data_IF_319263856183
#
_entry.id   IF_319263856183
#
_cell.length_a   1.000
_cell.length_b   1.000
_cell.length_c   1.000
_cell.angle_alpha   90.00
_cell.angle_beta   90.00
_cell.angle_gamma   90.00
#
_symmetry.space_group_name_H-M   'P 1'
#
loop_
_entity.id
_entity.type
_entity.pdbx_description
1 polymer ?
#
# COMPACT_ATOMS: atom_id res chain seq x y z
N UNK A 1 -7.85 -17.17 -13.50
CA UNK A 1 -9.02 -16.26 -12.13
C UNK A 1 -10.25 -17.05 -12.76
N UNK A 2 -11.17 -17.67 -11.93
CA UNK A 2 -12.44 -17.33 -12.06
C UNK A 2 -13.20 -16.05 -12.24
N UNK A 3 -14.17 -15.68 -12.72
CA UNK A 3 -14.53 -14.42 -12.99
C UNK A 3 -15.08 -14.08 -11.66
N UNK A 4 -14.49 -13.50 -10.66
CA UNK A 4 -15.06 -12.85 -9.21
C UNK A 4 -16.48 -12.42 -8.82
N UNK A 5 -16.57 -11.69 -10.27
CA UNK A 5 -18.00 -10.98 -10.26
C UNK A 5 -18.96 -11.96 -10.39
N UNK A 6 -18.51 -12.53 -11.39
CA UNK A 6 -19.85 -13.80 -11.97
C UNK A 6 -20.06 -14.64 -10.37
N UNK A 7 -19.00 -14.94 -9.85
CA UNK A 7 -19.25 -15.73 -8.36
C UNK A 7 -19.77 -14.88 -7.12
N UNK A 8 -19.53 -13.94 -7.64
CA UNK A 8 -20.56 -13.24 -6.28
C UNK A 8 -21.95 -12.62 -6.84
N UNK A 9 -22.21 -12.34 -8.13
CA UNK A 9 -23.14 -12.21 -8.73
C UNK A 9 -24.40 -13.85 -8.36
N UNK A 10 -23.98 -15.23 -8.64
CA UNK A 10 -24.27 -16.00 -8.53
C UNK A 10 -24.63 -16.35 -7.16
N UNK A 11 -23.62 -16.14 -6.45
CA UNK A 11 -24.29 -16.19 -5.11
C UNK A 11 -25.52 -15.37 -4.15
N UNK A 12 -25.57 -14.12 -5.02
CA UNK A 12 -26.26 -12.73 -4.66
C UNK A 12 -27.87 -13.60 -5.18
N UNK A 13 -27.57 -14.10 -6.56
CA UNK A 13 -28.98 -14.57 -7.03
C UNK A 13 -29.47 -15.82 -6.63
N UNK A 14 -28.72 -17.00 -5.70
CA UNK A 14 -28.90 -17.81 -4.94
C UNK A 14 -29.49 -17.88 -3.94
N UNK A 15 -29.70 -16.62 -3.13
CA UNK A 15 -29.75 -16.49 -1.62
C UNK A 15 -30.68 -14.80 -1.64
N UNK A 16 -31.20 -14.48 -2.95
CA UNK A 16 -31.72 -13.56 -3.00
C UNK A 16 -31.55 -12.27 -2.35
N UNK A 17 -30.13 -12.26 -2.37
CA UNK A 17 -29.31 -11.03 -1.92
C UNK A 17 -29.20 -10.77 -0.41
N UNK A 18 -29.07 -12.31 0.35
CA UNK A 18 -28.64 -12.99 1.11
C UNK A 18 -27.35 -12.49 1.46
N UNK A 19 -26.94 -13.49 2.93
CA UNK A 19 -25.46 -13.90 3.41
C UNK A 19 -25.22 -15.05 2.62
N UNK A 20 -24.02 -15.19 1.94
CA UNK A 20 -23.59 -16.62 1.61
C UNK A 20 -22.12 -16.85 1.54
N UNK A 21 -21.54 -18.14 1.55
CA UNK A 21 -20.07 -18.41 1.78
C UNK A 21 -19.60 -18.15 0.40
N UNK A 22 -18.15 -17.77 0.43
CA UNK A 22 -17.22 -17.96 -0.93
C UNK A 22 -16.05 -18.25 -0.45
N UNK A 23 -15.16 -19.70 -0.80
CA UNK A 23 -14.10 -20.38 -0.65
C UNK A 23 -12.86 -19.48 -1.46
N UNK A 24 -12.09 -18.92 -0.96
CA UNK A 24 -11.12 -18.15 -1.03
C UNK A 24 -9.71 -18.84 -0.78
N UNK A 25 -8.55 -18.20 -1.78
CA UNK A 25 -7.13 -18.71 -1.58
C UNK A 25 -7.01 -18.36 -0.15
N UNK A 26 -7.57 -17.23 0.54
CA UNK A 26 -7.23 -17.34 2.10
C UNK A 26 -7.78 -17.49 2.88
N UNK A 27 -8.81 -18.34 2.58
CA UNK A 27 -10.11 -19.16 3.10
C UNK A 27 -11.25 -18.65 3.44
N UNK A 28 -11.90 -19.07 3.68
CA UNK A 28 -13.68 -18.90 3.44
C UNK A 28 -13.82 -17.48 3.93
N UNK A 29 -14.99 -16.90 2.64
CA UNK A 29 -15.04 -15.52 2.73
C UNK A 29 -16.95 -15.86 3.81
N UNK A 30 -17.39 -14.99 4.31
CA UNK A 30 -18.76 -14.46 4.00
C UNK A 30 -19.06 -13.01 3.46
N UNK A 31 -20.04 -13.17 2.43
CA UNK A 31 -20.13 -12.25 1.78
C UNK A 31 -21.51 -11.44 2.54
N UNK A 32 -21.73 -10.56 2.81
CA UNK A 32 -22.72 -9.63 3.77
C UNK A 32 -23.19 -8.89 2.83
N UNK A 33 -24.72 -8.49 2.74
CA UNK A 33 -25.65 -7.59 1.90
C UNK A 33 -24.98 -6.43 2.93
N UNK A 34 -25.10 -5.01 2.23
CA UNK A 34 -24.62 -3.77 2.28
C UNK A 34 -25.48 -3.22 3.44
N UNK A 35 -27.34 -3.59 3.71
CA UNK A 35 -27.18 -3.45 4.58
C UNK A 35 -27.00 -3.62 6.23
N UNK A 36 -26.01 -4.42 6.55
CA UNK A 36 -25.30 -4.70 7.69
C UNK A 36 -23.97 -3.87 7.44
N UNK A 37 -23.90 -2.92 6.69
CA UNK A 37 -22.57 -2.45 6.88
C UNK A 37 -22.26 -1.17 8.27
N UNK A 38 -23.27 -0.56 8.65
CA UNK A 38 -23.26 0.04 9.85
C UNK A 38 -22.74 -0.97 11.33
N UNK A 39 -23.45 -2.08 11.05
CA UNK A 39 -23.44 -2.58 12.06
C UNK A 39 -22.29 -3.99 12.32
N UNK A 40 -22.01 -3.83 11.10
CA UNK A 40 -20.31 -4.65 10.98
C UNK A 40 -19.28 -3.37 11.09
N UNK A 41 -19.46 -2.57 10.37
CA UNK A 41 -17.91 -1.39 10.79
C UNK A 41 -17.58 -1.13 12.15
N UNK A 42 -18.64 -0.98 13.05
CA UNK A 42 -18.11 -0.99 14.64
C UNK A 42 -18.08 -2.23 15.50
N UNK A 43 -17.95 -3.53 14.59
CA UNK A 43 -17.57 -4.51 15.50
C UNK A 43 -16.65 -4.77 16.18
N UNK A 44 -16.32 -4.34 17.81
CA UNK A 44 -14.97 -5.07 18.41
C UNK A 44 -14.67 -6.42 17.75
N UNK A 45 -15.36 -7.38 17.70
CA UNK A 45 -14.76 -8.48 17.12
C UNK A 45 -14.13 -9.23 16.05
N UNK A 46 -14.12 -7.73 14.87
CA UNK A 46 -13.51 -8.29 14.26
C UNK A 46 -12.66 -7.41 13.91
N UNK A 47 -11.79 -8.11 13.47
CA UNK A 47 -9.87 -7.25 12.91
C UNK A 47 -9.67 -7.23 11.96
N UNK A 48 -9.26 -6.25 11.31
CA UNK A 48 -8.80 -5.55 9.71
C UNK A 48 -7.36 -6.48 9.91
N UNK A 49 -6.50 -6.26 11.00
CA UNK A 49 -5.11 -6.42 11.71
C UNK A 49 -4.80 -8.26 11.09
N UNK A 50 -6.09 -8.88 11.43
CA UNK A 50 -6.28 -10.35 11.46
C UNK A 50 -6.74 -10.64 9.95
N UNK A 51 -7.03 -9.95 9.35
CA UNK A 51 -8.08 -10.40 7.71
C UNK A 51 -6.57 -10.36 6.64
N UNK A 52 -5.67 -9.27 7.50
CA UNK A 52 -4.96 -8.27 6.68
C UNK A 52 -3.60 -9.39 6.91
N UNK A 53 -3.32 -9.95 8.11
CA UNK A 53 -1.83 -11.37 8.41
C UNK A 53 -2.41 -12.34 7.66
N UNK A 54 -4.15 -12.73 7.78
CA UNK A 54 -4.31 -13.75 6.96
C UNK A 54 -4.19 -13.95 5.46
N UNK A 55 -4.63 -12.55 5.04
CA UNK A 55 -4.88 -12.66 3.65
C UNK A 55 -3.47 -12.11 2.82
N UNK A 56 -2.16 -11.60 3.33
CA UNK A 56 -1.52 -11.35 3.14
C UNK A 56 0.22 -11.39 2.99
N UNK A 57 -0.05 -12.28 4.38
CA UNK A 57 1.23 -13.16 5.30
C UNK A 57 1.86 -11.53 5.53
N UNK A 58 3.10 -11.79 7.24
CA UNK A 58 2.97 -11.09 7.71
C UNK A 58 4.66 -12.10 8.31
N UNK A 59 4.71 -13.12 8.60
CA UNK A 59 5.78 -13.99 9.00
C UNK A 59 6.95 -14.51 8.34
N UNK A 60 6.55 -14.52 7.07
CA UNK A 60 7.87 -14.90 6.04
C UNK A 60 8.59 -13.86 5.54
N UNK A 61 9.95 -13.98 6.11
CA UNK A 61 10.84 -12.82 4.96
C UNK A 61 10.55 -11.85 4.25
N UNK A 62 10.47 -11.04 3.80
CA UNK A 62 10.05 -10.13 2.59
C UNK A 62 8.47 -9.68 2.63
N UNK A 63 7.79 -10.52 3.94
CA UNK A 63 6.25 -9.48 4.00
C UNK A 63 6.62 -9.14 5.00
N UNK A 64 7.68 -8.42 5.54
CA UNK A 64 7.72 -7.29 6.49
C UNK A 64 6.79 -6.40 6.72
N UNK A 65 7.02 -6.19 4.95
CA UNK A 65 5.40 -4.13 5.31
C UNK A 65 4.32 -5.15 5.63
N UNK A 66 4.07 -6.30 5.33
CA UNK A 66 2.43 -6.76 5.63
C UNK A 66 2.44 -6.87 6.92
N UNK A 67 3.47 -7.48 7.72
CA UNK A 67 4.06 -7.69 9.33
C UNK A 67 3.34 -6.13 9.37
N UNK A 68 4.02 -5.21 9.42
CA UNK A 68 3.37 -3.62 9.39
C UNK A 68 2.14 -3.01 9.70
N UNK A 69 1.47 -4.04 8.19
CA UNK A 69 -0.08 -3.85 8.12
C UNK A 69 -0.99 -4.17 9.40
N UNK A 70 -0.41 -4.78 9.65
CA UNK A 70 -0.89 -6.22 10.38
C UNK A 70 -0.55 -6.42 11.40
N UNK A 71 -0.36 -5.55 12.65
CA UNK A 71 0.66 -5.37 13.71
C UNK A 71 -0.80 -5.46 14.67
N UNK A 72 -0.65 -6.11 15.64
CA UNK A 72 -2.06 -6.18 17.28
C UNK A 72 -2.10 -4.60 17.50
N UNK A 73 -0.99 -3.92 17.42
CA UNK A 73 -0.85 -2.39 18.16
C UNK A 73 -1.61 -1.30 17.24
N UNK A 74 -1.66 -1.73 16.07
CA UNK A 74 -2.58 -0.61 15.17
C UNK A 74 -1.69 0.27 14.54
N UNK A 75 -0.57 0.60 14.70
CA UNK A 75 0.38 1.86 14.57
C UNK A 75 0.10 2.53 13.20
N UNK A 76 -0.44 1.61 12.11
CA UNK A 76 0.02 2.20 10.89
C UNK A 76 -1.71 2.42 10.86
N UNK A 77 -2.63 2.11 11.09
CA UNK A 77 -4.16 2.60 11.26
C UNK A 77 -4.09 4.04 12.13
N UNK A 78 -3.71 3.64 13.28
CA UNK A 78 -3.62 5.40 14.09
C UNK A 78 -2.96 6.31 13.61
N UNK A 79 -1.82 5.83 12.96
CA UNK A 79 -1.09 6.90 11.68
C UNK A 79 -1.87 7.28 10.93
N UNK A 80 -2.37 6.79 9.79
CA UNK A 80 -3.21 7.29 8.85
C UNK A 80 -4.88 8.26 9.36
N UNK A 81 -5.28 7.62 10.23
CA UNK A 81 -6.49 8.10 10.96
C UNK A 81 -6.01 9.90 11.26
N UNK A 82 -4.88 10.11 12.47
CA UNK A 82 -4.76 11.01 13.06
C UNK A 82 -4.01 12.03 12.57
N UNK A 83 -3.33 11.37 11.08
CA UNK A 83 -1.73 12.28 10.81
C UNK A 83 -2.08 12.95 9.41
N UNK A 84 -2.36 11.78 8.22
CA UNK A 84 -2.83 12.01 6.95
C UNK A 84 -4.20 12.92 6.53
N UNK A 85 -4.92 12.51 7.51
CA UNK A 85 -5.85 13.46 7.43
C UNK A 85 -5.88 15.35 7.07
N UNK A 86 -4.68 15.39 8.95
CA UNK A 86 -4.74 16.49 8.94
C UNK A 86 -3.37 17.43 7.67
N UNK A 87 -2.49 16.58 7.30
CA UNK A 87 -1.79 16.96 6.28
C UNK A 87 -2.52 17.40 4.95
N UNK A 88 -3.44 16.73 4.46
CA UNK A 88 -4.17 17.02 3.14
C UNK A 88 -4.25 18.47 3.09
N UNK A 89 -4.33 19.38 4.02
CA UNK A 89 -4.67 20.73 3.73
C UNK A 89 -3.12 21.66 3.45
N UNK A 90 -1.98 20.59 3.72
CA UNK A 90 -0.74 21.51 3.57
C UNK A 90 0.16 20.82 2.66
N UNK A 91 -0.49 19.72 1.78
CA UNK A 91 0.27 18.51 1.10
C UNK A 91 -0.30 19.31 -0.33
N UNK A 92 -1.16 20.08 -0.44
CA UNK A 92 -2.17 20.04 -1.61
C UNK A 92 -1.59 20.72 -2.52
N UNK A 93 -1.07 21.85 -2.38
CA UNK A 93 0.54 22.35 -3.55
C UNK A 93 1.51 21.47 -4.20
N UNK A 94 1.87 21.10 -2.91
CA UNK A 94 3.29 19.57 -3.09
C UNK A 94 2.49 18.31 -4.21
N UNK A 95 1.54 18.03 -3.97
CA UNK A 95 0.88 17.30 -4.48
C UNK A 95 0.60 17.81 -6.60
N UNK A 96 0.28 19.06 -6.61
CA UNK A 96 0.09 19.70 -7.64
C UNK A 96 1.04 19.76 -8.93
N UNK A 97 2.26 20.31 -7.71
CA UNK A 97 3.91 20.04 -8.26
C UNK A 97 3.90 18.83 -8.90
N UNK A 98 4.08 17.98 -7.93
CA UNK A 98 4.50 16.11 -8.42
C UNK A 98 3.84 15.93 -10.11
N UNK A 99 2.51 16.07 -9.21
CA UNK A 99 1.65 15.54 -10.54
C UNK A 99 1.59 15.94 -11.71
N UNK A 100 1.36 17.64 -11.73
CA UNK A 100 2.06 18.27 -13.03
C UNK A 100 3.62 17.57 -13.53
N UNK A 101 4.49 17.65 -13.05
CA UNK A 101 5.70 16.96 -13.26
C UNK A 101 5.88 15.74 -14.12
N UNK A 102 4.68 14.58 -13.28
CA UNK A 102 4.93 13.32 -13.52
C UNK A 102 4.12 13.51 -14.80
N UNK A 103 3.38 14.41 -14.87
CA UNK A 103 2.11 14.00 -16.39
C UNK A 103 3.15 14.82 -17.41
N UNK A 104 3.74 15.88 -17.65
CA UNK A 104 4.90 16.16 -18.39
C UNK A 104 5.65 15.36 -18.56
N UNK A 105 6.32 14.64 -17.81
CA UNK A 105 7.16 13.47 -17.78
C UNK A 105 6.80 12.88 -18.99
N UNK A 106 5.29 12.18 -18.64
CA UNK A 106 5.08 10.95 -19.66
C UNK A 106 4.03 11.24 -20.92
N UNK A 107 3.64 12.27 -20.70
CA UNK A 107 2.94 12.46 -22.03
C UNK A 107 3.75 13.51 -22.95
N UNK A 108 4.63 14.93 -22.40
CA UNK A 108 4.73 15.70 -23.01
C UNK A 108 4.07 16.81 -23.24
N UNK A 109 4.59 17.81 -23.97
CA UNK A 109 4.00 19.17 -24.65
C UNK A 109 3.16 18.77 -25.67
N UNK A 110 3.32 17.75 -26.66
CA UNK A 110 3.05 17.72 -27.60
C UNK A 110 1.61 17.22 -27.72
N UNK A 111 1.06 18.53 -28.91
CA UNK A 111 -0.55 17.92 -29.06
C UNK A 111 -0.87 17.54 -30.45
N UNK A 112 0.33 16.84 -31.09
CA UNK A 112 -0.06 15.57 -31.61
C UNK A 112 -0.77 14.26 -30.62
N UNK A 113 -1.68 13.65 -31.66
CA UNK A 113 -2.38 12.64 -30.70
C UNK A 113 -1.29 11.22 -30.78
N UNK A 114 -1.26 10.22 -29.63
CA UNK A 114 -0.29 9.86 -29.62
C UNK A 114 -0.71 8.58 -28.46
N UNK A 115 -0.90 7.42 -29.02
CA UNK A 115 -1.26 5.89 -27.78
C UNK A 115 -0.65 5.86 -26.81
N UNK A 116 -1.19 5.71 -26.04
CA UNK A 116 -0.66 5.40 -24.45
C UNK A 116 -0.99 4.33 -23.88
N UNK A 117 0.16 3.18 -22.83
CA UNK A 117 -0.36 2.23 -21.83
C UNK A 117 -0.74 2.94 -20.31
N UNK A 118 -2.24 3.25 -20.43
CA UNK A 118 -2.52 4.08 -19.37
C UNK A 118 -2.01 3.55 -17.86
N UNK A 119 -2.25 2.02 -17.92
CA UNK A 119 -2.25 2.01 -16.46
C UNK A 119 -0.57 2.06 -15.86
N UNK A 120 0.44 1.30 -16.72
CA UNK A 120 1.64 1.38 -16.09
C UNK A 120 2.16 3.13 -16.04
N UNK A 121 1.55 4.10 -17.06
CA UNK A 121 1.84 5.07 -16.87
C UNK A 121 1.10 5.70 -15.52
N UNK A 122 -0.31 5.71 -15.07
CA UNK A 122 -0.71 5.73 -14.09
C UNK A 122 -0.05 5.55 -12.74
N UNK A 123 0.46 4.41 -12.86
CA UNK A 123 0.95 3.62 -11.65
C UNK A 123 1.97 4.75 -11.45
N UNK A 124 3.09 4.45 -12.64
CA UNK A 124 4.10 5.84 -12.22
C UNK A 124 3.75 7.24 -11.38
N UNK A 125 2.63 7.69 -12.29
CA UNK A 125 2.40 8.81 -11.95
C UNK A 125 1.95 9.24 -10.50
N UNK A 126 1.10 7.82 -9.94
CA UNK A 126 0.65 7.77 -8.05
C UNK A 126 1.68 7.46 -7.43
N UNK A 127 2.40 6.58 -8.40
CA UNK A 127 3.82 6.19 -7.01
C UNK A 127 4.84 7.72 -6.86
N UNK A 128 4.61 8.58 -7.95
CA UNK A 128 5.28 9.93 -7.29
C UNK A 128 4.68 10.24 -6.57
N UNK A 129 3.84 10.98 -6.77
CA UNK A 129 2.54 11.77 -6.47
C UNK A 129 2.54 10.79 -5.09
N UNK A 130 2.23 10.02 -4.48
CA UNK A 130 2.42 9.37 -3.38
C UNK A 130 3.84 9.24 -2.47
N UNK A 131 4.54 9.25 -3.00
CA UNK A 131 5.97 9.26 -2.67
C UNK A 131 6.16 10.91 -2.11
N UNK A 132 5.81 11.51 -2.68
CA UNK A 132 6.29 13.07 -2.72
C UNK A 132 5.26 13.27 -1.07
N UNK A 133 3.97 13.12 -0.69
CA UNK A 133 3.79 13.23 0.53
C UNK A 133 3.93 12.05 1.58
N UNK A 134 4.69 10.65 1.37
CA UNK A 134 4.61 9.91 2.43
C UNK A 134 6.34 10.47 2.56
N UNK A 135 6.79 10.50 1.96
CA UNK A 135 8.42 10.72 2.05
C UNK A 135 9.33 11.52 1.23
N UNK A 136 8.61 12.60 0.62
CA UNK A 136 9.13 14.14 0.78
C UNK A 136 9.79 13.89 -0.83
N UNK A 137 9.97 14.97 -1.48
CA UNK A 137 10.73 15.26 -3.21
C UNK A 137 11.40 14.76 -3.29
N UNK A 138 12.67 14.30 -2.52
CA UNK A 138 13.87 13.80 -2.86
C UNK A 138 13.61 12.66 -3.22
N UNK A 139 13.04 11.34 -2.69
CA UNK A 139 12.58 10.11 -2.93
C UNK A 139 11.47 10.21 -4.15
N UNK A 140 10.67 11.19 -4.04
CA UNK A 140 9.41 11.12 -5.28
C UNK A 140 10.22 11.39 -6.67
N UNK A 141 11.43 11.97 -6.96
CA UNK A 141 12.41 12.20 -7.98
C UNK A 141 13.38 10.97 -7.82
N UNK A 142 13.51 10.17 -6.78
CA UNK A 142 14.73 8.81 -6.80
C UNK A 142 13.81 7.39 -7.77
N UNK A 143 14.43 7.87 -9.03
CA UNK A 143 13.93 6.39 -9.90
C UNK A 143 13.72 5.14 -9.40
N UNK A 144 15.28 5.14 -8.68
CA UNK A 144 15.28 3.63 -8.08
C UNK A 144 14.29 3.40 -6.92
N UNK A 145 14.26 4.10 -6.04
CA UNK A 145 13.63 4.39 -5.11
C UNK A 145 11.91 4.06 -5.58
N UNK A 146 11.62 4.73 -6.38
CA UNK A 146 10.21 4.39 -7.34
C UNK A 146 9.76 3.24 -7.60
N UNK A 147 10.71 2.37 -8.44
CA UNK A 147 10.81 1.53 -9.07
C UNK A 147 10.58 0.11 -7.84
N UNK A 148 11.13 0.69 -6.61
CA UNK A 148 11.45 -0.56 -5.75
C UNK A 148 9.79 -0.18 -5.09
N UNK A 149 9.40 0.80 -4.87
CA UNK A 149 7.81 1.01 -4.22
C UNK A 149 6.68 0.35 -5.12
N UNK A 150 6.95 0.86 -6.70
CA UNK A 150 5.75 0.09 -7.39
C UNK A 150 6.13 -1.29 -7.75
N UNK A 151 7.06 -1.88 -7.51
CA UNK A 151 7.40 -3.37 -7.53
C UNK A 151 7.58 -4.16 -6.49
N UNK A 152 7.80 -3.45 -5.48
CA UNK A 152 7.22 -3.86 -4.16
C UNK A 152 5.28 -4.41 -3.87
N UNK A 153 4.73 -3.20 -4.52
CA UNK A 153 3.30 -3.26 -4.82
C UNK A 153 3.26 -4.49 -5.29
N UNK A 154 3.76 -4.61 -6.30
CA UNK A 154 3.17 -5.56 -7.48
C UNK A 154 3.59 -7.47 -7.18
N UNK A 155 4.71 -7.14 -6.14
CA UNK A 155 5.23 -8.70 -6.41
C UNK A 155 4.43 -9.16 -4.84
N UNK A 156 3.42 -7.94 -4.08
CA UNK A 156 3.65 -8.51 -2.67
C UNK A 156 2.41 -8.98 -3.06
N UNK A 157 1.34 -8.72 -3.84
CA UNK A 157 0.21 -8.94 -4.29
C UNK A 157 0.17 -10.09 -4.89
N UNK A 158 1.10 -10.26 -5.95
CA UNK A 158 1.63 -11.93 -6.60
C UNK A 158 2.16 -12.68 -5.80
N UNK A 159 2.99 -12.23 -4.58
CA UNK A 159 3.56 -13.34 -3.87
C UNK A 159 2.36 -14.15 -3.08
N UNK A 160 1.19 -13.27 -2.42
CA UNK A 160 0.28 -13.37 -1.67
C UNK A 160 -0.40 -14.73 -2.47
N UNK A 161 -0.87 -14.52 -3.62
CA UNK A 161 -1.65 -15.02 -4.52
C UNK A 161 -1.23 -16.64 -4.46
N UNK A 162 0.14 -16.53 -5.05
CA UNK A 162 0.89 -17.89 -5.27
C UNK A 162 1.29 -18.58 -3.70
N UNK A 163 1.65 -18.23 -2.78
CA UNK A 163 1.15 -18.72 -1.63
C UNK A 163 0.16 -18.96 -0.92
N UNK A 164 -1.09 -18.71 -1.43
CA UNK A 164 -2.35 -19.30 -1.56
C UNK A 164 -2.74 -20.42 -1.96
N UNK A 165 -1.98 -20.51 -3.29
CA UNK A 165 -2.37 -21.62 -3.83
C UNK A 165 -1.54 -23.05 -3.32
N UNK A 166 -0.49 -23.23 -2.59
CA UNK A 166 0.54 -24.16 -1.26
C UNK A 166 -0.62 -24.32 -0.36
N UNK A 167 -0.37 -25.49 0.12
CA UNK A 167 -0.66 -26.37 1.47
C UNK A 167 -0.23 -25.15 2.48
N UNK A 168 -0.38 -24.80 3.69
CA UNK A 168 0.02 -24.46 5.12
C UNK A 168 1.54 -24.57 5.21
N UNK A 169 1.45 -26.29 5.16
CA UNK A 169 2.44 -27.23 5.41
C UNK A 169 3.77 -26.85 5.24
N UNK A 170 3.79 -26.99 3.81
CA UNK A 170 4.64 -26.54 2.78
C UNK A 170 5.17 -25.24 2.69
N UNK A 171 4.15 -23.98 3.08
CA UNK A 171 4.63 -22.62 2.74
C UNK A 171 5.50 -22.44 3.09
N UNK A 172 6.32 -22.35 4.41
CA UNK A 172 7.65 -21.90 4.47
C UNK A 172 9.08 -22.31 4.39
N UNK A 173 8.39 -23.66 3.14
CA UNK A 173 9.79 -23.51 2.30
C UNK A 173 9.50 -23.02 0.63
N UNK A 174 8.27 -23.32 0.21
CA UNK A 174 8.35 -23.01 -1.02
C UNK A 174 8.60 -21.21 -0.99
N UNK A 175 8.67 -20.35 -0.27
CA UNK A 175 8.30 -18.87 -0.17
C UNK A 175 10.09 -18.57 -0.63
N UNK A 176 10.88 -19.02 -0.43
CA UNK A 176 12.00 -19.43 -0.22
C UNK A 176 12.63 -19.12 -2.24
N UNK A 177 11.64 -20.02 -2.56
CA UNK A 177 12.10 -20.62 -4.18
C UNK A 177 10.71 -19.86 -4.95
N UNK A 178 9.47 -19.21 -4.27
CA UNK A 178 9.05 -18.05 -5.25
C UNK A 178 9.32 -16.67 -5.33
N UNK A 179 9.75 -16.66 -6.76
CA UNK A 179 10.46 -14.91 -7.73
C UNK A 179 9.93 -13.94 -6.94
N UNK A 180 8.99 -14.04 -6.75
CA UNK A 180 8.53 -12.77 -6.71
C UNK A 180 8.34 -12.88 -4.96
N UNK A 181 8.98 -13.69 -4.14
CA UNK A 181 9.29 -13.69 -2.59
C UNK A 181 10.24 -13.59 -2.23
N UNK A 182 11.09 -13.98 -3.21
CA UNK A 182 12.73 -13.67 -3.37
C UNK A 182 12.84 -12.06 -3.62
N UNK A 183 12.48 -11.11 -4.22
CA UNK A 183 12.61 -10.13 -5.07
C UNK A 183 11.83 -8.80 -3.47
N UNK A 184 10.74 -9.35 -3.07
CA UNK A 184 10.38 -8.70 -1.93
C UNK A 184 11.77 -8.73 -1.41
N UNK A 185 12.15 -9.55 -0.54
CA UNK A 185 13.45 -9.61 0.53
C UNK A 185 14.45 -8.77 -0.26
N UNK A 186 14.93 -8.91 -1.81
CA UNK A 186 15.93 -8.10 -2.42
C UNK A 186 14.93 -6.28 -2.55
N UNK A 187 14.10 -5.91 -2.61
CA UNK A 187 13.19 -4.88 -2.42
C UNK A 187 13.33 -4.13 -0.94
N UNK A 188 13.12 -5.17 0.05
CA UNK A 188 13.03 -4.76 1.31
C UNK A 188 14.73 -3.98 2.08
N UNK A 189 15.54 -4.90 1.34
CA UNK A 189 17.03 -4.91 1.24
C UNK A 189 17.19 -3.25 0.93
N UNK A 190 17.22 -3.49 -0.59
CA UNK A 190 17.46 -1.96 -1.28
C UNK A 190 16.93 -0.89 -0.84
N UNK A 191 16.05 -1.16 -0.05
CA UNK A 191 14.88 0.16 0.30
C UNK A 191 15.76 0.68 1.88
N UNK A 192 16.31 -0.40 2.51
CA UNK A 192 16.81 -0.12 3.71
C UNK A 192 18.58 0.26 2.86
N UNK A 193 18.81 0.35 2.45
CA UNK A 193 20.40 0.92 1.93
C UNK A 193 19.93 2.26 1.66
N UNK A 194 18.49 2.62 0.93
CA UNK A 194 18.19 4.11 0.18
C UNK A 194 17.93 4.63 1.93
N UNK A 195 16.61 4.13 2.86
CA UNK A 195 16.14 4.95 3.51
C UNK A 195 17.05 5.31 4.66
N UNK A 196 18.17 4.61 4.84
CA UNK A 196 19.19 4.40 6.02
C UNK A 196 19.86 5.58 5.80
N UNK A 197 20.55 6.24 5.31
CA UNK A 197 20.99 7.45 5.26
C UNK A 197 20.42 8.76 5.25
N UNK A 198 18.85 8.91 5.04
CA UNK A 198 18.17 9.75 5.20
C UNK A 198 17.41 9.68 6.36
N UNK A 199 16.96 8.21 6.72
CA UNK A 199 16.66 8.48 7.98
C UNK A 199 18.02 8.93 9.86
N UNK A 200 19.21 8.51 9.12
CA UNK A 200 20.51 8.99 9.82
C UNK A 200 20.83 10.58 10.07
N UNK A 201 20.30 11.50 9.03
CA UNK A 201 20.52 12.59 8.61
C UNK A 201 19.64 13.00 9.28
N UNK A 202 18.06 12.71 8.88
CA UNK A 202 16.88 13.21 9.81
C UNK A 202 17.41 13.07 11.50
N UNK A 203 17.68 12.28 11.84
CA UNK A 203 18.25 12.18 13.28
C UNK A 203 18.95 13.07 13.64
N UNK A 204 19.89 13.18 13.15
CA UNK A 204 21.05 14.29 13.68
C UNK A 204 19.70 15.94 13.51
N UNK A 205 19.19 16.27 12.49
CA UNK A 205 18.58 17.17 11.72
C UNK A 205 17.40 17.27 13.11
N UNK A 206 16.92 16.34 13.85
CA UNK A 206 15.60 16.25 14.62
C UNK A 206 15.34 17.48 15.29
N UNK A 207 16.87 17.76 16.02
CA UNK A 207 16.81 19.48 16.88
C UNK A 207 16.05 20.73 16.47
N UNK A 208 16.31 20.69 15.00
CA UNK A 208 15.85 21.72 13.93
C UNK A 208 14.32 21.54 13.76
N UNK A 209 13.57 20.78 13.52
CA UNK A 209 11.99 20.46 12.76
C UNK A 209 11.43 20.21 13.85
N UNK A 210 12.05 20.25 15.21
CA UNK A 210 11.02 20.46 16.28
C UNK A 210 10.86 21.86 16.56
N UNK A 211 11.92 22.50 16.13
CA UNK A 211 11.77 24.26 16.25
C UNK A 211 10.93 24.99 14.91
N UNK A 212 11.22 24.35 13.77
CA UNK A 212 10.25 25.09 12.80
C UNK A 212 8.83 24.70 12.59
N UNK A 213 8.50 22.87 12.86
CA UNK A 213 7.15 23.14 12.21
C UNK A 213 6.99 22.29 11.11
N UNK A 214 8.15 21.88 10.53
CA UNK A 214 7.39 21.80 9.15
C UNK A 214 9.24 20.70 8.34
N UNK A 215 7.90 19.60 8.88
CA UNK A 215 8.21 17.96 7.84
C UNK A 215 6.96 17.60 8.28
N UNK A 216 6.37 17.17 7.90
CA UNK A 216 5.41 16.14 7.97
C UNK A 216 5.38 14.68 7.13
N UNK A 217 5.99 14.40 6.82
CA UNK A 217 6.08 13.35 6.52
C UNK A 217 5.62 11.82 7.10
N UNK A 218 5.55 11.13 6.48
CA UNK A 218 5.54 9.46 6.84
C UNK A 218 6.32 8.81 7.90
N UNK A 219 7.61 9.31 7.64
CA UNK A 219 8.60 8.93 8.82
C UNK A 219 7.95 10.10 10.07
N UNK A 220 8.01 11.13 10.06
CA UNK A 220 7.60 11.76 10.90
C UNK A 220 6.34 11.45 11.84
N UNK A 221 5.53 11.00 11.11
CA UNK A 221 4.07 10.56 11.71
C UNK A 221 4.48 9.05 12.09
N UNK A 222 4.96 8.30 11.89
CA UNK A 222 5.12 7.27 12.45
C UNK A 222 6.05 7.10 13.44
N UNK A 223 6.90 8.07 13.87
CA UNK A 223 7.32 8.77 15.31
C UNK A 223 6.30 9.53 16.19
N UNK A 224 5.51 10.11 15.53
CA UNK A 224 4.41 10.98 16.58
C UNK A 224 3.57 9.92 16.93
N UNK A 225 2.82 9.08 15.89
CA UNK A 225 1.63 8.20 16.61
C UNK A 225 2.36 7.26 17.46
N UNK A 226 4.25 6.88 17.18
CA UNK A 226 4.33 5.40 17.81
C UNK A 226 3.99 5.45 19.71
N UNK A 227 4.15 6.91 19.99
CA UNK A 227 4.15 6.93 21.69
C UNK A 227 4.74 5.63 22.42
N UNK A 228 5.82 5.38 22.55
CA UNK A 228 6.39 3.99 22.98
C UNK A 228 6.95 3.08 22.34
N UNK A 229 5.78 2.91 21.21
CA UNK A 229 6.05 1.42 20.09
C UNK A 229 6.93 1.25 19.09
N UNK A 230 7.61 0.57 19.09
CA UNK A 230 8.61 0.13 17.99
C UNK A 230 8.71 0.55 16.31
N UNK A 231 9.43 1.33 15.75
CA UNK A 231 8.70 1.84 14.37
C UNK A 231 9.86 1.43 13.81
N UNK A 232 9.45 0.45 12.50
CA UNK A 232 10.34 0.00 11.67
C UNK A 232 10.08 0.87 10.60
N UNK A 233 10.75 2.11 10.35
CA UNK A 233 10.16 3.07 9.02
C UNK A 233 10.70 2.74 7.56
N UNK A 234 11.32 1.80 7.32
CA UNK A 234 11.82 1.04 5.40
C UNK A 234 10.07 0.21 6.05
N UNK A 235 10.18 -0.54 6.50
CA UNK A 235 8.88 -1.79 6.24
C UNK A 235 7.39 -0.73 6.21
N UNK A 236 7.34 0.24 7.68
CA UNK A 236 5.85 1.08 7.60
C UNK A 236 6.03 1.69 6.44
N UNK A 237 6.80 2.48 5.48
CA UNK A 237 7.02 3.47 4.27
C UNK A 237 7.34 2.54 3.31
N UNK A 238 7.18 0.91 3.22
CA UNK A 238 6.75 0.28 1.99
C UNK A 238 5.48 -0.16 2.00
N UNK A 239 4.94 0.21 3.54
CA UNK A 239 3.71 -0.65 3.50
C UNK A 239 3.04 0.38 3.16
N UNK A 240 3.25 1.74 3.31
CA UNK A 240 2.83 3.24 3.27
C UNK A 240 2.48 2.96 1.86
N UNK A 241 3.17 3.09 1.16
CA UNK A 241 3.55 3.57 -0.60
C UNK A 241 3.07 2.47 -1.28
N UNK A 242 2.86 0.76 -0.72
CA UNK A 242 2.12 0.24 -1.10
C UNK A 242 0.92 0.58 -1.23
N UNK A 243 -0.16 0.62 -0.23
CA UNK A 243 -1.34 1.06 0.17
C UNK A 243 -1.95 2.00 -1.08
N UNK A 244 -0.90 2.95 -0.65
CA UNK A 244 -1.22 4.34 -1.47
C UNK A 244 -1.35 3.75 -2.76
N UNK A 245 -0.57 3.29 -3.72
CA UNK A 245 -0.24 3.20 -5.05
C UNK A 245 -1.47 1.89 -5.48
N UNK A 246 -1.30 0.88 -4.87
CA UNK A 246 -2.40 0.00 -5.08
C UNK A 246 -3.81 0.73 -5.44
N UNK A 247 -4.29 1.54 -3.92
CA UNK A 247 -5.58 1.78 -4.47
C UNK A 247 -5.94 3.15 -5.11
N UNK A 248 -4.98 4.00 -5.30
CA UNK A 248 -5.04 4.90 -5.97
C UNK A 248 -4.81 4.60 -7.69
N UNK A 249 -4.00 3.72 -7.92
CA UNK A 249 -3.64 3.22 -9.53
C UNK A 249 -5.29 2.79 -9.82
N UNK A 250 -5.80 1.75 -9.36
CA UNK A 250 -6.69 0.66 -9.69
C UNK A 250 -8.41 2.05 -9.40
N UNK A 251 -8.28 3.19 -8.27
CA UNK A 251 -9.66 4.26 -8.75
C UNK A 251 -9.32 5.18 -10.24
N UNK A 252 -7.89 5.52 -9.95
CA UNK A 252 -7.90 6.67 -11.39
C UNK A 252 -8.10 5.43 -12.74
N UNK A 253 -7.94 4.07 -12.88
CA UNK A 253 -8.21 3.69 -13.97
C UNK A 253 -9.68 3.38 -14.02
N UNK A 254 -10.62 3.06 -12.89
CA UNK A 254 -11.85 3.06 -12.95
C UNK A 254 -12.42 4.49 -13.37
N UNK A 255 -11.92 5.75 -12.92
CA UNK A 255 -12.56 6.95 -13.38
C UNK A 255 -12.56 6.88 -14.69
N UNK A 256 -11.43 6.08 -15.85
CA UNK A 256 -10.83 6.41 -16.65
C UNK A 256 -11.83 5.71 -17.43
N UNK A 257 -12.25 4.19 -17.10
CA UNK A 257 -13.26 3.37 -17.94
C UNK A 257 -14.67 3.45 -17.89
N UNK A 258 -14.90 4.68 -17.19
CA UNK A 258 -16.26 5.38 -17.25
C UNK A 258 -16.09 6.21 -18.13
N UNK A 259 -15.72 6.86 -18.86
CA UNK A 259 -15.60 8.13 -20.18
C UNK A 259 -15.13 6.80 -21.25
#
# INVERSE_FOLDING_TARGET
>A
MTDCKRMLDKGKEMTQNGLFQVSAGSGYKIIVPSRFADELRNNETLSFSEVTRKGFYGDPPGFDSMKEASRADNLTVDMVRTKLTQALGLVTDDIVDEATYAIDKWFGESLDWRTHRIKPTLCDVVARVSTRILAGKGLARDEEYLEIAKQNTIDTFTAAQLLHGYPGLVRPLVHWFIPQCQNLRRQAAKARSLLTPILQQRSVDGQELKRTGKVTDAFTWMEQTATGRPVNHVEGQLNMSLAAIHTATATSLLVLDVI
#
